data_IF_973944494216
#
_entry.id   IF_973944494216
#
_cell.length_a   1.000
_cell.length_b   1.000
_cell.length_c   1.000
_cell.angle_alpha   90.00
_cell.angle_beta   90.00
_cell.angle_gamma   90.00
#
_symmetry.space_group_name_H-M   'P 1'
#
loop_
_entity.id
_entity.type
_entity.pdbx_description
1 polymer ?
#
# COMPACT_ATOMS: atom_id res chain seq x y z
N UNK A 1 19.73 0.25 -2.88
CA UNK A 1 18.54 1.07 -2.76
C UNK A 1 18.40 2.45 -2.96
N UNK A 2 17.56 2.34 -4.42
CA UNK A 2 17.65 3.42 -4.65
C UNK A 2 16.64 4.63 -3.76
N UNK A 3 18.02 5.37 -3.27
CA UNK A 3 17.85 6.51 -1.92
C UNK A 3 16.44 7.42 -2.25
N UNK A 4 15.25 7.55 -1.15
CA UNK A 4 14.26 8.13 -1.23
C UNK A 4 13.14 7.52 0.00
N UNK A 5 12.59 8.70 0.43
CA UNK A 5 11.32 8.85 0.97
C UNK A 5 10.12 7.89 0.55
N UNK A 6 9.30 6.61 1.07
CA UNK A 6 8.03 6.26 0.75
C UNK A 6 6.93 7.97 0.78
N UNK A 7 6.11 7.44 -0.53
CA UNK A 7 5.47 8.64 -0.35
C UNK A 7 3.79 8.01 0.29
N UNK A 8 3.16 8.37 0.51
CA UNK A 8 1.72 7.53 1.04
C UNK A 8 0.57 9.02 0.80
N UNK A 9 -0.83 8.55 0.40
CA UNK A 9 -1.71 9.16 -0.12
C UNK A 9 -2.64 9.31 0.97
N UNK A 10 -3.43 9.83 0.74
CA UNK A 10 -4.74 9.70 1.83
C UNK A 10 -5.58 8.82 2.27
N UNK A 11 -6.25 8.87 3.29
CA UNK A 11 -6.76 7.62 3.45
C UNK A 11 -6.02 6.23 3.17
N UNK A 12 -5.06 6.15 3.64
CA UNK A 12 -4.40 4.77 3.57
C UNK A 12 -4.23 4.19 4.87
N UNK A 13 -5.01 2.47 4.45
CA UNK A 13 -4.68 1.72 6.42
C UNK A 13 -2.87 1.16 6.08
N UNK A 14 -2.26 1.01 6.95
CA UNK A 14 -0.72 0.24 6.95
C UNK A 14 -0.97 -1.02 7.98
N UNK A 15 -1.41 -2.18 7.80
CA UNK A 15 -1.57 -3.54 8.72
C UNK A 15 0.34 -3.13 9.38
N UNK A 16 0.20 -3.95 10.30
CA UNK A 16 0.88 -4.29 11.59
C UNK A 16 1.93 -5.65 10.34
N UNK A 17 3.18 -4.96 10.99
CA UNK A 17 4.72 -5.50 10.42
C UNK A 17 4.68 -5.71 8.90
N UNK A 18 4.01 -4.26 8.64
CA UNK A 18 4.21 -4.08 7.12
C UNK A 18 5.05 -3.18 6.44
N UNK A 19 6.06 -3.29 5.62
CA UNK A 19 7.39 -2.81 4.78
C UNK A 19 7.08 -2.15 3.96
N UNK A 20 7.99 -0.88 3.38
CA UNK A 20 7.15 0.13 1.94
C UNK A 20 9.03 0.43 1.99
N UNK A 21 9.22 -0.13 0.80
CA UNK A 21 10.75 -0.02 0.81
C UNK A 21 11.00 0.86 -0.51
N UNK A 22 12.06 2.00 0.02
CA UNK A 22 12.55 3.30 -1.00
C UNK A 22 11.19 3.94 -1.28
N UNK A 23 11.71 4.66 -2.67
CA UNK A 23 10.85 5.88 -3.18
C UNK A 23 9.86 5.02 -3.97
N UNK A 24 8.82 4.72 -3.04
CA UNK A 24 7.29 4.09 -3.47
C UNK A 24 6.58 5.04 -3.29
N UNK A 25 5.41 5.10 -4.06
CA UNK A 25 4.30 5.80 -4.36
C UNK A 25 2.97 5.26 -3.47
N UNK A 26 2.53 5.32 -2.39
CA UNK A 26 1.42 4.75 -2.47
C UNK A 26 -0.13 5.46 -2.63
N UNK A 27 -0.94 5.17 -3.57
CA UNK A 27 -2.22 5.95 -3.77
C UNK A 27 -3.02 6.52 -2.67
N UNK A 28 -4.23 6.72 -2.88
CA UNK A 28 -4.96 7.33 -1.95
C UNK A 28 -6.11 6.20 -1.56
N UNK A 29 -7.04 5.71 -0.77
CA UNK A 29 -7.50 4.77 -0.24
C UNK A 29 -7.00 3.30 -0.64
N UNK A 30 -5.98 3.33 -0.31
CA UNK A 30 -4.96 1.99 -0.23
C UNK A 30 -5.28 1.22 0.51
N UNK A 31 -5.03 0.06 0.81
CA UNK A 31 -5.15 -1.09 2.28
C UNK A 31 -4.18 -1.46 1.64
N UNK A 32 -3.02 -1.87 2.46
CA UNK A 32 -1.61 -2.35 2.82
C UNK A 32 -2.14 -3.49 3.94
N UNK A 33 -1.89 -4.64 3.76
CA UNK A 33 -2.05 -6.05 4.79
C UNK A 33 -1.27 -6.64 5.87
N UNK A 34 -1.37 -6.68 6.75
CA UNK A 34 -0.21 -7.14 7.57
C UNK A 34 1.12 -8.25 7.01
N UNK A 35 2.13 -7.70 7.38
CA UNK A 35 3.22 -8.60 6.71
C UNK A 35 3.17 -8.18 5.26
N UNK A 36 2.73 -6.96 4.80
CA UNK A 36 2.86 -7.05 3.54
C UNK A 36 4.14 -6.54 3.02
N UNK A 37 5.03 -7.03 1.83
CA UNK A 37 6.43 -5.80 1.52
C UNK A 37 6.09 -5.28 0.26
N UNK A 38 5.96 -4.22 0.29
CA UNK A 38 5.69 -2.96 -0.90
C UNK A 38 6.91 -2.31 -1.38
N UNK A 39 7.22 -3.15 -2.64
CA UNK A 39 8.58 -2.73 -3.67
C UNK A 39 8.13 -1.65 -4.36
N UNK A 40 7.14 -1.80 -4.92
CA UNK A 40 6.83 -0.88 -6.31
C UNK A 40 5.34 -0.49 -6.02
N UNK A 41 5.14 0.92 -6.71
CA UNK A 41 4.32 1.65 -6.78
C UNK A 41 2.56 1.47 -6.87
N UNK A 42 1.67 1.86 -5.92
CA UNK A 42 0.21 1.45 -5.51
C UNK A 42 -0.65 2.10 -5.97
N UNK A 43 -1.49 1.80 -6.85
CA UNK A 43 -2.52 2.94 -7.39
C UNK A 43 -3.32 3.22 -6.61
N UNK A 44 -4.75 3.67 -6.58
CA UNK A 44 -5.56 4.22 -6.05
C UNK A 44 -6.46 3.13 -5.39
N UNK A 45 -7.36 3.24 -4.67
CA UNK A 45 -8.30 2.59 -4.06
C UNK A 45 -8.28 1.12 -4.14
N UNK A 46 -6.93 0.28 -3.87
CA UNK A 46 -6.89 -1.06 -4.11
C UNK A 46 -6.14 -1.56 -2.96
N UNK A 47 -6.14 -2.48 -2.46
CA UNK A 47 -5.63 -3.57 -1.39
C UNK A 47 -4.56 -3.99 -1.86
N UNK A 48 -3.24 -3.98 -1.22
CA UNK A 48 -2.26 -4.56 -1.45
C UNK A 48 -1.57 -6.13 -0.39
N UNK A 49 -1.24 -7.45 -0.97
CA UNK A 49 -0.60 -7.90 0.46
C UNK A 49 0.20 -9.58 0.33
N UNK A 50 1.13 -9.54 0.84
CA UNK A 50 2.24 -10.57 0.26
C UNK A 50 3.42 -10.32 0.36
N UNK A 51 4.31 -10.69 0.07
CA UNK A 51 5.80 -10.33 -0.02
C UNK A 51 6.40 -11.57 -1.74
N UNK A 52 6.69 -10.51 -2.14
CA UNK A 52 6.14 -8.72 -2.78
C UNK A 52 4.39 -9.28 -2.50
N UNK A 53 4.46 -8.04 -2.54
CA UNK A 53 2.92 -6.92 -2.21
C UNK A 53 2.22 -6.85 -3.57
N UNK A 54 1.22 -7.77 -3.69
CA UNK A 54 0.49 -8.07 -5.40
C UNK A 54 -0.82 -7.25 -4.64
N UNK A 55 -1.19 -6.54 -5.67
CA UNK A 55 -2.63 -6.38 -5.93
C UNK A 55 -3.83 -7.53 -5.60
N UNK A 56 -4.90 -7.56 -4.57
CA UNK A 56 -5.02 -8.71 -3.87
C UNK A 56 -6.70 -8.00 -4.40
N UNK A 57 -7.19 -6.91 -4.25
CA UNK A 57 -8.50 -6.25 -4.76
C UNK A 57 -8.53 -5.16 -5.01
N UNK A 58 -9.09 -4.45 -6.00
CA UNK A 58 -9.74 -3.12 -6.80
C UNK A 58 -10.57 -2.64 -6.19
N UNK A 59 -10.55 -2.83 -5.28
CA UNK A 59 -11.92 -2.13 -4.38
C UNK A 59 -11.50 -1.99 -3.01
N UNK A 60 -10.68 -0.53 -2.65
CA UNK A 60 -10.46 0.02 -1.02
C UNK A 60 -11.33 0.20 -0.48
N UNK A 61 -10.78 1.03 0.34
CA UNK A 61 -11.78 1.15 1.66
C UNK A 61 -12.78 1.74 1.04
N UNK A 62 -14.05 1.09 0.97
CA UNK A 62 -15.55 2.14 1.20
C UNK A 62 -16.35 1.99 2.39
N UNK A 63 -16.01 3.49 2.59
CA UNK A 63 -16.95 4.22 3.79
C UNK A 63 -18.85 3.98 3.59
N UNK A 64 -19.04 3.10 3.87
CA UNK A 64 -20.36 2.81 4.27
C UNK A 64 -20.75 3.63 4.94
N UNK A 65 -21.78 4.58 4.70
CA UNK A 65 -22.80 5.18 5.51
C UNK A 65 -23.76 4.30 6.17
#
# INVERSE_FOLDING_TARGET
>A
MRGGCPTIGDNVFIGTNSCILGNVKIGNNVVIAAGAVVVHDVPDNVTVAGIPAKIIKEKGWTYTT
#
